data_IF_856528617468
#
_entry.id   IF_856528617468
#
_cell.length_a   1.000
_cell.length_b   1.000
_cell.length_c   1.000
_cell.angle_alpha   90.00
_cell.angle_beta   90.00
_cell.angle_gamma   90.00
#
_symmetry.space_group_name_H-M   'P 1'
#
loop_
_entity.id
_entity.type
_entity.pdbx_description
1 polymer ?
#
# COMPACT_ATOMS: atom_id res chain seq x y z
N UNK A 1 -36.12 8.49 4.39
CA UNK A 1 -34.94 8.25 3.31
C UNK A 1 -33.39 8.11 4.23
N UNK A 2 -32.85 6.94 3.99
CA UNK A 2 -31.83 7.04 4.93
C UNK A 2 -30.70 8.25 4.22
N UNK A 3 -30.39 8.92 5.17
CA UNK A 3 -29.14 9.86 5.02
C UNK A 3 -27.77 9.29 4.81
N UNK A 4 -27.72 8.85 3.50
CA UNK A 4 -26.27 8.04 3.41
C UNK A 4 -25.03 8.50 3.98
N UNK A 5 -24.32 7.86 5.11
CA UNK A 5 -22.89 8.81 5.92
C UNK A 5 -22.21 8.72 4.54
N UNK A 6 -21.83 10.05 4.75
CA UNK A 6 -21.10 10.84 3.24
C UNK A 6 -19.35 9.91 4.27
N UNK A 7 -19.32 8.90 2.97
CA UNK A 7 -17.90 8.17 3.24
C UNK A 7 -17.08 9.17 3.16
N UNK A 8 -16.34 9.32 3.96
CA UNK A 8 -15.11 10.43 4.52
C UNK A 8 -13.92 9.92 3.31
N UNK A 9 -14.16 10.38 2.60
CA UNK A 9 -13.33 10.46 1.48
C UNK A 9 -11.84 11.13 2.32
N UNK A 10 -10.74 10.42 2.55
CA UNK A 10 -9.77 11.15 2.83
C UNK A 10 -8.85 12.04 2.10
N UNK A 11 -8.77 13.16 2.54
CA UNK A 11 -8.21 14.36 1.98
C UNK A 11 -6.61 13.68 1.14
N UNK A 12 -5.78 14.16 0.46
CA UNK A 12 -4.20 14.00 -0.41
C UNK A 12 -3.71 14.52 1.09
N UNK A 13 -4.05 15.32 1.68
CA UNK A 13 -3.42 15.72 3.23
C UNK A 13 -3.56 15.12 4.26
N UNK A 14 -4.71 14.20 4.39
CA UNK A 14 -4.81 12.95 5.22
C UNK A 14 -4.07 11.83 5.00
N UNK A 15 -3.95 11.34 3.70
CA UNK A 15 -3.43 10.39 2.88
C UNK A 15 -2.28 10.43 3.51
N UNK A 16 -0.82 11.60 2.48
CA UNK A 16 0.31 11.57 3.40
C UNK A 16 0.68 11.68 4.80
N UNK A 17 0.20 12.42 5.11
CA UNK A 17 -0.04 12.40 6.60
C UNK A 17 0.42 10.97 7.43
N UNK A 18 -1.13 10.21 7.24
CA UNK A 18 -0.60 8.86 8.09
C UNK A 18 0.18 7.87 7.40
N UNK A 19 0.48 8.69 6.30
CA UNK A 19 1.91 7.34 5.69
C UNK A 19 3.15 8.02 6.23
N UNK A 20 3.08 9.22 6.17
CA UNK A 20 4.41 10.08 7.08
C UNK A 20 4.32 9.54 8.71
N UNK A 21 3.28 9.02 9.18
CA UNK A 21 2.97 8.74 10.57
C UNK A 21 3.90 7.60 10.74
N UNK A 22 3.75 6.64 9.57
CA UNK A 22 4.41 5.29 9.96
C UNK A 22 6.04 5.27 10.42
N UNK A 23 6.39 6.12 8.88
CA UNK A 23 8.24 6.75 9.12
C UNK A 23 8.24 7.41 10.28
N UNK A 24 7.74 8.52 10.64
CA UNK A 24 7.55 8.80 12.24
C UNK A 24 7.85 8.01 13.50
N UNK A 25 7.00 6.96 13.37
CA UNK A 25 7.55 6.60 14.37
C UNK A 25 8.79 5.38 14.32
N UNK A 26 9.18 5.30 13.57
CA UNK A 26 10.96 4.39 13.42
C UNK A 26 11.56 6.08 13.65
N UNK A 27 11.58 7.08 12.94
CA UNK A 27 12.50 8.06 13.60
C UNK A 27 12.45 8.24 15.14
N UNK A 28 11.26 8.92 15.51
CA UNK A 28 11.17 8.51 16.75
C UNK A 28 12.06 7.81 17.67
N UNK A 29 11.58 6.17 17.41
CA UNK A 29 12.40 5.34 17.88
C UNK A 29 14.08 5.30 17.67
N UNK A 30 14.67 5.60 16.97
CA UNK A 30 16.16 5.99 16.46
C UNK A 30 16.66 7.47 17.43
N UNK A 31 15.57 7.95 17.63
CA UNK A 31 16.21 9.71 18.56
C UNK A 31 16.29 8.79 19.72
N UNK A 32 15.18 7.73 20.14
CA UNK A 32 15.52 7.54 21.87
C UNK A 32 16.60 6.49 21.67
N UNK A 33 17.31 6.14 20.54
CA UNK A 33 18.52 5.21 20.65
C UNK A 33 17.29 3.65 21.01
N UNK A 34 16.25 3.56 20.79
CA UNK A 34 15.73 1.98 20.58
C UNK A 34 16.20 1.34 19.63
N UNK A 35 15.98 0.26 19.23
CA UNK A 35 15.99 -0.59 18.22
C UNK A 35 15.06 -0.06 17.48
N UNK A 36 14.54 -0.07 15.86
CA UNK A 36 13.66 0.44 15.19
C UNK A 36 12.85 -0.77 14.83
N UNK A 37 11.50 -0.80 14.60
CA UNK A 37 10.80 -1.76 14.08
C UNK A 37 9.30 -1.04 13.39
N UNK A 38 9.18 -2.15 12.77
CA UNK A 38 7.53 -1.76 12.28
C UNK A 38 6.43 -3.05 12.89
N UNK A 39 4.78 -2.85 13.33
CA UNK A 39 4.14 -3.99 13.38
C UNK A 39 3.31 -3.78 12.37
N UNK A 40 3.29 -4.71 11.64
CA UNK A 40 2.40 -5.15 10.78
C UNK A 40 1.55 -5.95 10.32
N UNK A 41 0.01 -5.77 10.93
CA UNK A 41 -0.86 -6.78 10.92
C UNK A 41 -1.01 -8.24 10.06
N UNK A 42 -1.28 -9.75 10.96
CA UNK A 42 -0.94 -10.44 10.30
C UNK A 42 -1.82 -10.62 9.21
N UNK A 43 -1.86 -10.83 7.97
CA UNK A 43 -2.82 -11.19 7.43
C UNK A 43 -3.02 -13.39 7.27
N UNK A 44 -3.12 -13.72 8.00
CA UNK A 44 -3.21 -15.36 8.17
C UNK A 44 -4.70 -15.82 8.35
N UNK A 45 -4.91 -16.41 7.83
CA UNK A 45 -6.20 -16.79 8.40
C UNK A 45 -6.60 -17.55 9.80
N UNK A 46 -5.47 -17.38 10.54
CA UNK A 46 -5.61 -17.80 12.39
C UNK A 46 -5.84 -16.46 12.89
N UNK A 47 -5.43 -15.37 11.81
CA UNK A 47 -5.74 -13.91 12.40
C UNK A 47 -6.35 -13.17 11.90
N UNK A 48 -7.79 -14.56 11.21
CA UNK A 48 -9.40 -13.63 10.46
C UNK A 48 -9.79 -14.04 11.41
N UNK A 49 -10.98 -12.29 11.59
CA UNK A 49 -12.28 -12.65 12.45
C UNK A 49 -13.55 -12.49 12.13
N UNK A 50 -14.29 -13.44 11.75
CA UNK A 50 -15.88 -13.07 11.54
C UNK A 50 -16.54 -11.35 12.61
N UNK A 51 -16.62 -10.52 11.73
CA UNK A 51 -17.55 -9.58 12.58
C UNK A 51 -18.84 -10.03 12.30
N UNK A 52 -19.98 -10.29 13.47
CA UNK A 52 -21.10 -10.59 12.73
C UNK A 52 -22.30 -9.42 12.61
N UNK A 53 -21.37 -8.37 13.41
CA UNK A 53 -22.54 -7.50 13.21
C UNK A 53 -22.62 -6.63 12.01
N UNK A 54 -21.50 -6.50 11.42
CA UNK A 54 -20.61 -5.71 10.30
C UNK A 54 -21.37 -7.37 8.40
N UNK A 55 -21.03 -7.99 9.10
CA UNK A 55 -20.99 -9.54 8.39
C UNK A 55 -19.85 -8.83 7.28
N UNK A 56 -18.67 -9.11 7.95
CA UNK A 56 -17.72 -8.76 7.15
C UNK A 56 -16.29 -9.55 7.92
N UNK A 57 -15.36 -9.88 7.15
CA UNK A 57 -14.23 -10.66 7.58
C UNK A 57 -13.10 -9.04 7.93
N UNK A 58 -12.88 -9.26 9.36
CA UNK A 58 -11.90 -8.58 9.78
C UNK A 58 -10.34 -8.94 10.36
N UNK A 59 -9.53 -8.38 9.93
CA UNK A 59 -8.03 -8.38 10.89
C UNK A 59 -8.00 -8.39 12.45
N UNK A 60 -7.71 -9.61 12.65
CA UNK A 60 -7.49 -9.65 14.51
C UNK A 60 -6.05 -9.27 15.08
N UNK A 61 -6.14 -9.07 16.41
CA UNK A 61 -5.32 -8.57 16.95
C UNK A 61 -4.00 -8.42 16.66
N UNK A 62 -3.21 -9.65 16.02
CA UNK A 62 -2.09 -10.13 15.87
C UNK A 62 -1.27 -9.40 14.72
N UNK A 63 -0.01 -9.20 15.29
CA UNK A 63 0.60 -8.56 14.41
C UNK A 63 2.32 -9.11 14.42
N UNK A 64 2.78 -8.97 13.59
CA UNK A 64 4.39 -9.28 12.99
C UNK A 64 5.35 -7.85 13.49
N UNK A 65 6.29 -8.24 13.66
CA UNK A 65 7.51 -7.10 14.20
C UNK A 65 8.56 -7.30 12.89
N UNK A 66 8.62 -6.19 11.78
CA UNK A 66 9.98 -6.30 11.35
C UNK A 66 10.69 -5.39 12.10
N UNK A 67 11.60 -5.81 12.15
CA UNK A 67 13.03 -5.35 13.29
C UNK A 67 14.17 -5.17 12.26
N UNK A 68 14.69 -4.03 12.21
CA UNK A 68 15.94 -3.52 11.52
C UNK A 68 17.23 -4.62 12.20
N UNK A 69 17.07 -4.72 12.94
CA UNK A 69 18.71 -5.57 13.86
C UNK A 69 18.28 -7.19 13.85
N UNK A 70 16.76 -7.57 12.95
CA UNK A 70 16.71 -8.99 13.07
C UNK A 70 17.11 -9.51 11.49
N UNK A 71 18.15 -10.51 11.37
CA UNK A 71 18.78 -10.92 10.23
C UNK A 71 17.85 -11.44 9.24
N UNK A 72 16.83 -12.01 9.53
CA UNK A 72 15.47 -12.28 8.62
C UNK A 72 14.67 -11.44 8.16
N UNK A 73 14.40 -10.48 9.32
CA UNK A 73 13.58 -9.18 9.12
C UNK A 73 14.13 -7.87 8.31
N UNK A 74 15.05 -7.79 8.41
CA UNK A 74 16.11 -6.23 7.91
C UNK A 74 15.58 -6.04 6.35
N UNK A 75 15.67 -6.90 5.49
CA UNK A 75 15.22 -6.85 4.10
C UNK A 75 13.98 -6.10 4.45
N UNK A 76 13.48 -7.15 5.14
CA UNK A 76 12.04 -6.68 4.63
C UNK A 76 11.77 -5.26 5.48
N UNK A 77 12.01 -4.81 6.26
CA UNK A 77 12.09 -3.77 7.03
C UNK A 77 12.47 -2.47 6.23
N UNK A 78 13.56 -2.90 5.22
CA UNK A 78 14.14 -1.63 4.47
C UNK A 78 13.48 -1.62 3.18
N UNK A 79 12.52 -2.76 3.42
CA UNK A 79 11.95 -2.73 1.83
C UNK A 79 10.41 -2.13 1.86
N UNK A 80 9.99 -2.02 3.17
CA UNK A 80 8.92 -1.54 3.51
C UNK A 80 9.38 0.25 3.73
N UNK A 81 10.01 0.33 4.29
CA UNK A 81 10.42 2.10 4.13
C UNK A 81 10.53 2.69 2.87
N UNK A 82 11.41 2.02 1.97
CA UNK A 82 11.24 2.36 0.87
C UNK A 82 10.36 2.35 -0.38
N UNK A 83 9.23 1.35 0.02
CA UNK A 83 8.20 1.48 -0.91
C UNK A 83 7.52 2.66 -0.29
N UNK A 84 7.42 2.68 1.22
CA UNK A 84 6.44 3.63 1.81
C UNK A 84 7.62 5.26 1.35
N UNK A 85 8.40 5.49 1.22
CA UNK A 85 9.17 6.69 0.94
C UNK A 85 8.34 6.96 -0.65
N UNK A 86 8.68 5.83 -1.85
CA UNK A 86 8.53 5.90 -3.07
C UNK A 86 6.78 6.60 -3.07
N UNK A 87 5.96 6.00 -2.45
CA UNK A 87 4.56 6.26 -2.32
C UNK A 87 4.25 7.78 -2.12
N UNK A 88 4.96 8.45 -0.55
CA UNK A 88 4.86 9.55 -0.23
C UNK A 88 5.21 10.60 -1.91
N UNK A 89 6.22 9.92 -2.01
CA UNK A 89 7.27 10.92 -2.76
C UNK A 89 5.96 11.28 -4.52
N UNK A 90 5.78 9.68 -4.74
CA UNK A 90 4.82 9.91 -6.32
C UNK A 90 3.50 11.11 -5.78
N UNK A 91 3.01 10.71 -4.40
CA UNK A 91 1.41 11.67 -4.25
C UNK A 91 2.54 13.04 -4.17
N UNK A 92 3.27 13.50 -3.54
CA UNK A 92 3.70 14.90 -3.49
C UNK A 92 3.64 15.40 -4.54
N UNK A 93 4.12 14.65 -5.63
CA UNK A 93 4.30 15.41 -7.12
C UNK A 93 3.19 15.28 -7.77
N UNK A 94 2.16 14.70 -6.92
CA UNK A 94 0.87 14.58 -7.68
C UNK A 94 0.81 13.72 -9.05
N UNK A 95 2.16 12.26 -8.52
CA UNK A 95 2.10 11.46 -9.54
C UNK A 95 1.35 9.87 -9.16
N UNK A 96 0.78 9.23 -10.31
CA UNK A 96 -0.38 8.44 -10.19
C UNK A 96 0.58 6.64 -10.89
N UNK A 97 1.25 6.09 -9.64
CA UNK A 97 2.04 5.39 -10.22
C UNK A 97 1.77 3.95 -10.16
N UNK A 98 1.90 3.18 -11.60
CA UNK A 98 0.81 1.81 -11.50
C UNK A 98 1.98 0.89 -10.84
N UNK A 99 1.20 -0.18 -10.21
CA UNK A 99 2.39 -1.70 -9.11
C UNK A 99 3.87 -1.66 -10.04
N UNK A 100 3.75 -1.63 -11.00
CA UNK A 100 5.32 -2.35 -12.09
C UNK A 100 5.73 -0.98 -11.89
N UNK A 101 5.42 0.39 -12.38
CA UNK A 101 6.35 1.61 -11.74
C UNK A 101 6.87 1.42 -10.56
N UNK A 102 6.34 1.06 -9.47
CA UNK A 102 6.88 1.51 -8.29
C UNK A 102 7.75 0.30 -8.16
N UNK A 103 7.58 -0.83 -8.83
CA UNK A 103 8.62 -2.16 -9.02
C UNK A 103 9.44 -1.64 -9.86
N UNK A 104 10.05 -1.30 -10.39
CA UNK A 104 10.87 -0.83 -11.00
C UNK A 104 11.89 0.42 -10.63
N UNK A 105 10.44 1.38 -10.20
CA UNK A 105 11.48 2.89 -9.72
C UNK A 105 12.18 2.26 -8.24
N UNK A 106 11.79 1.19 -7.39
CA UNK A 106 12.63 0.56 -6.51
C UNK A 106 13.61 -0.75 -6.40
N UNK A 107 13.80 -1.02 -7.49
CA UNK A 107 14.36 -2.53 -7.93
C UNK A 107 15.93 -1.74 -8.29
N UNK A 108 16.36 -1.58 -7.11
CA UNK A 108 18.22 -1.45 -7.05
C UNK A 108 18.68 -2.91 -6.50
N UNK A 109 19.84 -2.60 -7.61
CA UNK A 109 21.04 -4.47 -7.51
C UNK A 109 21.80 -3.69 -5.98
N UNK A 110 21.93 -4.01 -4.49
CA UNK A 110 23.04 -3.68 -3.66
C UNK A 110 24.25 -4.35 -4.05
N UNK A 111 25.57 -3.54 -4.98
CA UNK A 111 26.48 -4.36 -4.35
C UNK A 111 27.14 -4.15 -3.04
N UNK A 112 27.49 -5.30 -2.65
CA UNK A 112 28.45 -5.24 -1.17
C UNK A 112 29.83 -6.16 -1.12
N UNK A 113 30.61 -6.11 -0.54
CA UNK A 113 31.71 -7.22 0.17
C UNK A 113 31.24 -7.93 1.67
N UNK A 114 31.10 -8.86 1.53
CA UNK A 114 30.60 -9.65 3.03
C UNK A 114 31.42 -9.90 3.71
N UNK A 115 31.57 -10.14 4.94
CA UNK A 115 32.75 -10.27 5.93
C UNK A 115 33.55 -11.89 5.60
N UNK A 116 33.94 -12.44 4.57
CA UNK A 116 34.44 -13.40 4.11
C UNK A 116 35.13 -12.54 2.97
N UNK A 117 35.12 -11.54 2.69
CA UNK A 117 36.07 -10.47 1.64
C UNK A 117 35.10 -10.88 0.23
N UNK A 118 34.08 -11.46 0.24
CA UNK A 118 33.76 -12.03 -1.52
C UNK A 118 32.54 -10.66 -1.68
N UNK A 119 32.37 -10.84 -3.24
CA UNK A 119 31.38 -9.47 -3.68
C UNK A 119 29.96 -10.55 -4.02
N UNK A 120 29.30 -9.39 -2.79
CA UNK A 120 27.65 -9.94 -3.47
C UNK A 120 26.96 -9.11 -3.77
N UNK A 121 25.74 -9.54 -4.78
CA UNK A 121 24.69 -8.74 -5.11
C UNK A 121 23.49 -9.02 -4.92
N UNK A 122 22.54 -8.10 -4.08
CA UNK A 122 21.20 -8.07 -3.89
C UNK A 122 20.25 -7.65 -4.52
N UNK A 123 18.98 -7.97 -5.23
CA UNK A 123 18.24 -6.86 -5.42
C UNK A 123 17.12 -6.49 -4.13
N UNK A 124 17.18 -5.20 -4.03
CA UNK A 124 15.93 -5.08 -3.42
C UNK A 124 15.06 -5.66 -3.10
N UNK A 125 14.28 -6.12 -4.58
CA UNK A 125 13.22 -7.71 -4.43
C UNK A 125 13.73 -8.25 -5.76
N UNK A 126 13.67 -9.24 -5.57
CA UNK A 126 13.51 -10.62 -6.96
C UNK A 126 12.27 -10.64 -7.73
N UNK A 127 11.17 -10.47 -6.97
CA UNK A 127 10.31 -10.71 -8.07
C UNK A 127 9.04 -9.70 -7.84
N UNK A 128 8.06 -9.87 -8.48
CA UNK A 128 6.78 -8.74 -8.53
C UNK A 128 5.79 -8.69 -6.78
N UNK A 129 5.75 -10.31 -6.99
CA UNK A 129 5.24 -10.55 -6.14
C UNK A 129 5.66 -10.07 -4.24
N UNK A 130 6.75 -10.19 -4.46
CA UNK A 130 8.07 -9.85 -3.56
C UNK A 130 7.35 -8.18 -2.87
N UNK A 131 7.67 -7.37 -3.77
CA UNK A 131 7.11 -5.85 -4.13
C UNK A 131 5.64 -5.65 -3.43
N UNK A 132 4.88 -6.27 -4.17
CA UNK A 132 3.10 -6.29 -3.87
C UNK A 132 2.94 -6.62 -2.77
N UNK A 133 3.61 -7.51 -1.90
CA UNK A 133 3.64 -8.27 -0.60
C UNK A 133 3.76 -6.94 0.04
N UNK A 134 4.95 -6.17 0.11
CA UNK A 134 5.41 -5.07 1.29
C UNK A 134 4.31 -3.81 0.94
N UNK A 135 3.59 -3.23 -0.70
CA UNK A 135 2.55 -2.39 -0.67
C UNK A 135 1.40 -3.24 0.07
N UNK A 136 0.49 -4.31 0.46
CA UNK A 136 0.05 -4.99 1.18
C UNK A 136 0.64 -5.06 2.86
N UNK A 137 1.24 -4.66 2.70
CA UNK A 137 1.89 -4.42 4.35
C UNK A 137 1.48 -2.94 5.32
N UNK A 138 2.09 -2.18 3.60
CA UNK A 138 1.83 -0.67 4.30
C UNK A 138 0.40 -0.75 4.20
N UNK A 139 -0.61 -0.76 3.44
CA UNK A 139 -2.06 -0.65 3.18
C UNK A 139 -2.97 -1.29 4.65
N UNK A 140 -2.28 -2.72 5.23
CA UNK A 140 -3.15 -2.89 6.47
C UNK A 140 -2.28 -2.16 7.97
N UNK A 141 -1.01 -1.89 7.70
CA UNK A 141 -0.16 -1.18 8.53
C UNK A 141 -0.42 0.42 9.03
N UNK A 142 -0.89 0.93 7.63
CA UNK A 142 -1.60 2.23 7.73
C UNK A 142 -3.52 2.27 7.45
N UNK A 143 -4.00 1.36 7.02
CA UNK A 143 -5.50 1.35 6.95
C UNK A 143 -6.27 1.94 6.22
N UNK A 144 -4.85 2.02 4.79
CA UNK A 144 -5.28 3.04 3.71
C UNK A 144 -4.76 2.06 2.86
N UNK A 145 -6.09 2.04 1.63
CA UNK A 145 -5.96 1.44 0.51
C UNK A 145 -5.70 1.81 -1.04
N UNK A 146 -4.49 0.80 -1.42
CA UNK A 146 -3.56 1.21 -2.41
C UNK A 146 -4.29 2.00 -3.58
N UNK A 147 -5.36 2.26 -3.61
CA UNK A 147 -6.36 3.18 -4.26
C UNK A 147 -6.13 4.40 -3.95
N UNK A 148 -6.37 4.66 -2.77
CA UNK A 148 -6.18 5.82 -2.12
C UNK A 148 -4.91 6.25 -1.70
N UNK A 149 -4.34 5.44 -2.07
CA UNK A 149 -2.35 5.79 -1.88
C UNK A 149 -2.11 6.57 -3.39
N UNK A 150 -2.92 6.51 -4.18
CA UNK A 150 -2.53 6.81 -6.04
C UNK A 150 -1.82 5.66 -6.71
N UNK A 151 -1.82 4.61 -6.71
CA UNK A 151 -1.63 3.43 -7.20
C UNK A 151 -2.68 3.14 -8.45
N UNK A 152 -1.84 3.77 -9.13
CA UNK A 152 -3.34 3.04 -10.05
C UNK A 152 -3.12 1.58 -11.07
N UNK A 153 -4.21 0.91 -11.27
CA UNK A 153 -5.01 -0.53 -11.53
C UNK A 153 -4.84 -0.44 -13.07
N UNK A 154 -4.66 -1.32 -13.66
CA UNK A 154 -5.52 -1.53 -14.92
C UNK A 154 -6.90 -1.69 -14.87
N UNK A 155 -7.58 -1.07 -15.51
CA UNK A 155 -9.05 -1.22 -15.85
C UNK A 155 -9.50 -1.99 -16.51
N UNK A 156 -9.48 -3.12 -15.50
CA UNK A 156 -10.52 -4.77 -16.29
C UNK A 156 -11.77 -4.77 -15.87
N UNK A 157 -12.50 -3.86 -15.64
CA UNK A 157 -13.73 -3.68 -15.55
C UNK A 157 -14.32 -3.22 -16.52
N UNK A 158 -15.51 -3.79 -16.86
CA UNK A 158 -16.73 -2.95 -17.98
C UNK A 158 -18.19 -2.86 -17.36
N UNK A 159 -18.44 -1.89 -17.37
CA UNK A 159 -20.57 -1.26 -17.05
C UNK A 159 -21.03 -0.87 -17.88
N UNK A 160 -22.26 -1.88 -17.64
CA UNK A 160 -23.53 -1.40 -18.99
C UNK A 160 -24.83 -1.22 -17.73
N UNK A 161 -25.80 -0.77 -18.25
CA UNK A 161 -27.12 -0.69 -17.54
C UNK A 161 -27.53 0.41 -17.23
N UNK A 162 -28.79 0.24 -16.08
CA UNK A 162 -29.75 1.51 -15.91
C UNK A 162 -28.78 2.40 -14.80
N UNK A 163 -27.89 3.22 -15.23
CA UNK A 163 -27.07 3.97 -13.92
C UNK A 163 -26.51 4.87 -15.03
N UNK A 164 -26.15 6.47 -14.07
CA UNK A 164 -26.07 7.02 -14.22
C UNK A 164 -24.58 7.47 -13.37
N UNK A 165 -23.62 7.78 -13.32
CA UNK A 165 -22.31 8.04 -13.01
C UNK A 165 -21.73 9.48 -13.19
N UNK A 166 -20.68 10.13 -11.67
CA UNK A 166 -19.77 11.23 -12.25
C UNK A 166 -18.95 10.82 -12.09
N UNK A 167 -17.79 11.53 -12.93
CA UNK A 167 -16.48 11.42 -13.41
C UNK A 167 -15.97 12.45 -13.18
N UNK A 168 -14.99 13.05 -12.89
CA UNK A 168 -14.27 14.59 -12.96
C UNK A 168 -14.68 15.47 -13.43
N UNK A 169 -16.47 15.51 -12.60
CA UNK A 169 -17.36 16.79 -13.06
C UNK A 169 -18.22 16.51 -14.24
N UNK A 170 -17.85 14.87 -15.27
CA UNK A 170 -18.98 14.89 -16.15
C UNK A 170 -19.94 13.51 -15.56
N UNK A 171 -21.22 13.83 -16.13
CA UNK A 171 -22.37 13.29 -16.11
C UNK A 171 -21.93 12.26 -17.27
N UNK A 172 -22.16 10.81 -17.26
CA UNK A 172 -21.57 10.10 -17.66
C UNK A 172 -23.06 9.10 -17.66
N UNK A 173 -24.15 8.67 -18.81
CA UNK A 173 -25.12 8.05 -18.83
C UNK A 173 -24.94 6.44 -19.26
N UNK A 174 -25.06 5.55 -18.82
CA UNK A 174 -24.10 4.26 -19.15
C UNK A 174 -25.41 3.67 -20.17
N UNK A 175 -26.49 3.98 -20.40
CA UNK A 175 -27.83 3.61 -20.90
C UNK A 175 -27.20 3.79 -22.25
N UNK A 176 -26.61 4.90 -22.77
CA UNK A 176 -26.33 5.47 -23.94
C UNK A 176 -25.32 5.48 -24.72
N UNK A 177 -24.37 4.20 -24.16
CA UNK A 177 -22.76 3.68 -24.80
C UNK A 177 -22.79 2.89 -26.17
N UNK A 178 -24.47 2.64 -26.81
CA UNK A 178 -24.38 1.71 -27.59
C UNK A 178 -24.09 0.10 -27.10
N UNK A 179 -23.43 -0.69 -28.22
CA UNK A 179 -22.43 -1.71 -28.04
C UNK A 179 -21.32 -1.55 -27.21
N UNK A 180 -20.81 0.13 -26.96
CA UNK A 180 -19.75 -0.27 -25.77
C UNK A 180 -20.10 -0.26 -24.19
N UNK A 181 -18.97 -0.58 -23.81
CA UNK A 181 -19.32 -0.39 -22.27
C UNK A 181 -18.33 0.88 -21.52
N UNK A 182 -18.41 1.21 -20.52
CA UNK A 182 -17.68 2.25 -19.62
C UNK A 182 -16.73 1.37 -18.67
N UNK A 183 -15.50 1.75 -19.32
CA UNK A 183 -14.33 0.47 -18.43
C UNK A 183 -14.06 1.73 -17.27
N UNK A 184 -13.67 0.44 -16.17
CA UNK A 184 -13.78 1.47 -14.79
C UNK A 184 -12.46 0.11 -13.87
#
# INVERSE_FOLDING_TARGET
MVKGKKRNVLTDEEIIRKLEELGKLVVEKIMREEKPYLEIPLRTLSNTIWDKKRRILMLGPKKSIRSFFDINESKKFMQTLLMLSLIITARRENDYPTIRDLYYTGKHTLEYIDHTGRKRKEETWDSQDESNAIIQDIEVATGILREQMGIMHDMKGKIVGNMIIRSKGHRIDLTKLGYGAYSI
#
